data_IF_804777618316
#
_entry.id   IF_804777618316
#
_cell.length_a   1.000
_cell.length_b   1.000
_cell.length_c   1.000
_cell.angle_alpha   90.00
_cell.angle_beta   90.00
_cell.angle_gamma   90.00
#
_symmetry.space_group_name_H-M   'P 1'
#
loop_
_entity.id
_entity.type
_entity.pdbx_description
1 polymer ?
#
# COMPACT_ATOMS: atom_id res chain seq x y z
N UNK A 1 4.50 -7.62 -26.19
CA UNK A 1 3.64 -6.28 -25.77
C UNK A 1 4.43 -5.29 -26.93
N UNK A 2 3.96 -4.50 -26.91
CA UNK A 2 4.52 -3.38 -28.31
C UNK A 2 5.42 -2.97 -27.66
N UNK A 3 6.92 -2.47 -28.08
CA UNK A 3 7.90 -1.59 -27.24
C UNK A 3 7.69 -0.28 -27.23
N UNK A 4 6.71 0.21 -28.07
CA UNK A 4 6.42 2.19 -27.84
C UNK A 4 5.49 2.01 -28.40
N UNK A 5 4.25 2.61 -27.27
CA UNK A 5 3.07 3.23 -27.34
C UNK A 5 3.15 5.11 -27.70
N UNK A 6 1.91 5.08 -28.60
CA UNK A 6 1.89 6.85 -28.59
C UNK A 6 1.05 7.27 -27.84
N UNK A 7 1.64 8.47 -26.94
CA UNK A 7 0.52 9.01 -25.85
C UNK A 7 0.43 10.45 -26.53
N UNK A 8 -0.75 11.05 -26.20
CA UNK A 8 -1.17 12.31 -26.89
C UNK A 8 -0.38 13.21 -25.56
N UNK A 9 -0.09 14.37 -25.51
CA UNK A 9 0.45 14.99 -24.83
C UNK A 9 0.13 16.69 -25.34
N UNK A 10 -0.29 17.90 -24.60
CA UNK A 10 -0.60 19.23 -24.49
C UNK A 10 0.55 20.22 -24.80
N UNK A 11 0.59 20.98 -25.52
CA UNK A 11 1.79 21.71 -25.80
C UNK A 11 1.88 22.75 -24.21
N UNK A 12 2.95 23.00 -23.70
CA UNK A 12 2.80 23.43 -22.27
C UNK A 12 2.98 24.84 -22.38
N UNK A 13 3.35 25.49 -23.72
CA UNK A 13 3.09 26.88 -24.25
C UNK A 13 2.19 27.32 -24.80
N UNK A 14 1.31 26.07 -25.22
CA UNK A 14 -0.43 26.93 -25.41
C UNK A 14 -1.37 25.56 -25.13
N UNK A 15 -1.76 25.62 -24.11
CA UNK A 15 -2.80 24.83 -23.02
C UNK A 15 -3.64 24.51 -24.03
N UNK A 16 -4.32 25.29 -24.59
CA UNK A 16 -5.62 25.86 -24.48
C UNK A 16 -5.51 24.75 -26.68
N UNK A 17 -4.75 24.74 -27.10
CA UNK A 17 -4.59 24.30 -28.48
C UNK A 17 -5.51 22.94 -28.94
N UNK A 18 -5.86 23.51 -29.79
CA UNK A 18 -6.94 21.59 -29.99
C UNK A 18 -5.83 20.85 -30.86
N UNK A 19 -4.30 21.08 -30.99
CA UNK A 19 -3.38 20.42 -31.60
C UNK A 19 -2.77 19.13 -30.16
N UNK A 20 -3.51 18.09 -31.05
CA UNK A 20 -2.67 16.93 -29.91
C UNK A 20 -1.22 17.10 -30.21
N UNK A 21 -0.41 16.98 -29.74
CA UNK A 21 1.42 16.29 -30.06
C UNK A 21 1.11 15.08 -29.33
N UNK A 22 1.47 13.71 -30.06
CA UNK A 22 2.21 12.64 -29.96
C UNK A 22 3.97 12.26 -29.83
N UNK A 23 3.88 11.76 -28.49
CA UNK A 23 4.59 11.15 -28.30
C UNK A 23 4.94 9.98 -28.03
N UNK A 24 6.07 9.00 -28.84
CA UNK A 24 6.48 7.40 -28.32
C UNK A 24 7.05 7.59 -27.23
N UNK A 25 6.28 6.61 -26.41
CA UNK A 25 6.76 6.29 -25.14
C UNK A 25 7.10 4.78 -25.18
N UNK A 26 7.83 4.64 -24.56
CA UNK A 26 8.64 2.87 -24.20
C UNK A 26 7.80 2.26 -23.23
N UNK A 27 7.24 0.81 -23.84
CA UNK A 27 6.63 0.68 -22.89
C UNK A 27 7.25 -0.07 -21.41
N UNK A 28 7.52 0.52 -20.35
CA UNK A 28 8.37 -0.31 -19.73
C UNK A 28 7.29 -1.21 -18.64
N UNK A 29 7.36 -2.42 -18.57
CA UNK A 29 6.71 -3.70 -17.79
C UNK A 29 7.00 -3.95 -16.61
N UNK A 30 8.61 -3.49 -16.15
CA UNK A 30 9.42 -4.21 -15.12
C UNK A 30 8.63 -3.33 -14.09
N UNK A 31 9.16 -2.10 -13.93
CA UNK A 31 8.95 -0.83 -12.72
C UNK A 31 8.41 0.40 -13.50
N UNK A 32 8.06 1.42 -12.48
CA UNK A 32 8.29 3.13 -13.23
C UNK A 32 8.34 3.79 -12.02
N UNK A 33 8.69 4.79 -12.24
CA UNK A 33 8.88 6.06 -10.72
C UNK A 33 7.74 6.63 -10.57
N UNK A 34 7.05 6.96 -9.62
CA UNK A 34 6.24 7.77 -9.70
C UNK A 34 6.25 8.49 -8.05
N UNK A 35 6.33 9.89 -8.18
CA UNK A 35 6.39 10.30 -7.05
C UNK A 35 7.58 9.64 -6.04
N UNK A 36 8.97 9.49 -6.66
CA UNK A 36 9.28 8.58 -5.90
C UNK A 36 9.35 7.37 -5.29
N UNK A 37 8.61 6.70 -5.80
CA UNK A 37 8.36 5.09 -5.56
C UNK A 37 8.22 4.56 -6.82
N UNK A 38 8.88 3.50 -6.59
CA UNK A 38 9.57 2.31 -7.83
C UNK A 38 8.46 0.93 -7.98
N UNK A 39 7.36 1.93 -8.14
CA UNK A 39 5.56 0.99 -8.83
C UNK A 39 6.15 -0.60 -9.39
N UNK A 40 5.85 -1.18 -8.70
CA UNK A 40 6.14 -2.83 -9.25
C UNK A 40 7.64 -3.31 -8.95
N UNK A 41 8.14 -2.37 -8.07
CA UNK A 41 9.61 -3.05 -7.40
C UNK A 41 9.40 -3.39 -6.14
N UNK A 42 8.57 -4.42 -5.98
CA UNK A 42 8.48 -4.49 -4.05
C UNK A 42 10.05 -4.60 -3.36
N UNK A 43 11.30 -5.07 -3.80
CA UNK A 43 12.46 -5.11 -3.26
C UNK A 43 12.96 -3.87 -2.72
N UNK A 44 12.73 -2.90 -4.34
CA UNK A 44 13.29 -1.62 -4.08
C UNK A 44 12.34 -0.75 -2.82
N UNK A 45 10.99 -1.00 -2.55
CA UNK A 45 10.24 -0.64 -1.54
C UNK A 45 10.39 -1.16 -0.38
N UNK A 46 10.60 -2.43 -0.36
CA UNK A 46 11.03 -2.98 1.17
C UNK A 46 12.27 -1.95 1.55
N UNK A 47 13.36 -2.42 0.77
CA UNK A 47 14.56 -1.64 1.02
C UNK A 47 14.68 -0.25 1.76
N UNK A 48 13.82 1.04 0.92
CA UNK A 48 12.96 2.25 1.20
C UNK A 48 12.85 2.27 2.04
N UNK A 49 11.92 1.24 3.02
CA UNK A 49 11.40 1.07 3.78
C UNK A 49 12.13 0.74 5.54
N UNK A 50 13.19 -0.45 4.93
CA UNK A 50 13.81 -0.86 5.64
C UNK A 50 15.20 0.86 6.17
N UNK A 51 15.43 1.28 5.21
CA UNK A 51 16.33 2.34 5.32
C UNK A 51 16.36 3.06 6.29
N UNK A 52 14.49 4.02 6.23
CA UNK A 52 13.86 4.64 7.09
C UNK A 52 13.95 4.21 8.63
N UNK A 53 13.67 3.35 8.48
CA UNK A 53 13.85 2.54 10.06
C UNK A 53 15.30 2.48 10.74
N UNK A 54 16.08 2.31 9.77
CA UNK A 54 17.62 1.84 10.56
C UNK A 54 17.97 3.52 10.77
N UNK A 55 17.90 4.46 9.43
CA UNK A 55 18.41 5.74 9.45
C UNK A 55 17.51 6.58 10.64
N UNK A 56 16.44 6.15 11.27
CA UNK A 56 16.27 6.58 12.42
C UNK A 56 16.32 6.84 13.58
N UNK A 57 16.96 8.23 14.21
CA UNK A 57 17.76 8.28 15.06
C UNK A 57 16.46 8.90 16.20
N UNK A 58 16.39 8.14 17.30
CA UNK A 58 16.01 8.56 18.49
C UNK A 58 16.58 9.90 19.30
N UNK A 59 15.54 10.80 19.74
CA UNK A 59 16.53 11.66 20.76
C UNK A 59 17.20 11.25 21.65
N UNK A 60 18.53 12.21 21.68
CA UNK A 60 19.00 12.04 22.53
C UNK A 60 19.32 12.46 23.85
N UNK A 61 18.88 12.17 24.89
CA UNK A 61 18.22 12.97 25.74
C UNK A 61 19.04 12.35 27.20
N UNK A 62 19.90 13.04 28.37
CA UNK A 62 20.04 12.59 29.73
C UNK A 62 19.31 11.39 30.32
N UNK A 63 17.69 11.70 30.07
CA UNK A 63 17.06 10.44 30.60
C UNK A 63 16.31 9.91 29.54
N UNK A 64 16.25 8.31 29.26
CA UNK A 64 15.40 7.49 28.29
C UNK A 64 14.04 8.18 28.31
N UNK A 65 13.30 8.29 27.04
CA UNK A 65 12.19 8.47 27.21
C UNK A 65 11.17 7.67 27.60
N UNK A 66 10.19 8.22 27.84
CA UNK A 66 9.02 6.59 28.56
C UNK A 66 8.45 6.30 27.31
N UNK A 67 8.03 5.02 27.38
CA UNK A 67 7.36 4.75 26.11
C UNK A 67 6.02 4.91 25.36
N UNK A 68 5.41 5.89 26.10
CA UNK A 68 4.55 6.49 25.51
C UNK A 68 4.68 7.17 25.07
N UNK A 69 6.19 8.30 25.06
CA UNK A 69 7.19 8.98 24.29
C UNK A 69 7.36 8.34 23.28
N UNK A 70 8.02 7.89 23.33
CA UNK A 70 8.65 6.70 22.26
C UNK A 70 7.89 6.44 20.74
N UNK A 71 6.20 6.20 21.58
CA UNK A 71 5.32 5.41 20.49
C UNK A 71 4.62 6.83 20.25
N UNK A 72 4.40 8.05 20.35
CA UNK A 72 4.23 8.97 19.64
C UNK A 72 5.03 9.49 18.47
N UNK A 73 6.41 9.97 19.23
CA UNK A 73 7.55 9.66 18.21
C UNK A 73 7.42 9.31 16.72
N UNK A 74 7.76 8.11 17.02
CA UNK A 74 7.83 7.17 15.85
C UNK A 74 6.26 7.07 15.27
N UNK A 75 5.14 7.38 16.02
CA UNK A 75 4.45 7.60 15.27
C UNK A 75 3.84 8.82 14.36
N UNK A 76 4.80 9.76 14.51
CA UNK A 76 4.37 11.16 14.01
C UNK A 76 5.66 11.49 13.28
N UNK A 77 7.11 10.85 13.05
CA UNK A 77 7.90 11.29 12.83
C UNK A 77 8.11 9.91 11.66
N UNK A 78 8.36 8.76 12.32
CA UNK A 78 8.99 7.37 11.49
C UNK A 78 7.73 6.95 10.41
N UNK A 79 6.69 6.66 11.07
CA UNK A 79 5.30 5.90 10.11
C UNK A 79 4.37 6.96 9.43
N UNK A 80 4.54 8.36 9.59
CA UNK A 80 3.95 9.18 8.82
C UNK A 80 4.86 9.31 7.56
N UNK A 81 6.49 8.87 7.61
CA UNK A 81 7.18 9.04 6.45
C UNK A 81 6.62 7.82 5.48
N UNK A 82 6.87 6.77 5.99
CA UNK A 82 6.35 5.30 5.50
C UNK A 82 4.90 5.01 5.19
N UNK A 83 3.70 5.95 5.92
CA UNK A 83 2.33 5.75 5.26
C UNK A 83 2.23 5.99 4.01
N UNK A 84 3.12 6.85 3.14
CA UNK A 84 2.41 7.07 1.55
C UNK A 84 3.03 5.96 0.89
N UNK A 85 4.59 5.53 1.34
CA UNK A 85 5.13 4.33 0.21
C UNK A 85 4.11 3.21 0.14
N UNK A 86 3.62 2.95 1.74
CA UNK A 86 3.13 1.75 1.71
C UNK A 86 1.15 2.28 0.73
N UNK A 87 0.90 3.16 0.79
CA UNK A 87 -0.54 3.53 0.54
C UNK A 87 0.28 3.14 -1.67
N UNK A 88 1.18 3.98 -1.87
CA UNK A 88 1.45 3.44 -3.59
C UNK A 88 2.18 2.32 -3.53
N UNK A 89 2.34 1.45 -2.88
CA UNK A 89 2.58 0.30 -3.12
C UNK A 89 3.36 -0.67 -2.08
N UNK A 90 1.92 -1.88 -1.33
CA UNK A 90 2.04 -2.17 -0.34
C UNK A 90 2.68 -3.46 -0.46
N UNK A 91 3.46 -3.73 0.43
CA UNK A 91 4.50 -4.91 0.17
C UNK A 91 3.67 -6.16 0.62
N UNK A 92 4.49 -6.98 0.53
CA UNK A 92 3.95 -8.51 1.05
C UNK A 92 4.35 -8.47 2.26
N UNK A 93 3.26 -9.68 2.95
CA UNK A 93 2.51 -9.58 5.05
C UNK A 93 4.36 -10.08 5.35
N UNK A 94 4.82 -10.99 4.76
CA UNK A 94 6.00 -11.57 5.57
C UNK A 94 7.14 -10.21 5.12
N UNK A 95 7.57 -9.46 4.19
CA UNK A 95 8.42 -8.09 4.24
C UNK A 95 7.96 -7.04 5.18
N UNK A 96 6.69 -6.73 5.51
CA UNK A 96 5.85 -5.89 6.17
C UNK A 96 6.53 -6.62 7.92
N UNK A 97 6.30 -7.89 8.08
CA UNK A 97 6.41 -8.39 9.69
C UNK A 97 7.83 -8.38 9.82
N UNK A 98 8.70 -7.87 8.70
CA UNK A 98 10.01 -8.12 9.14
C UNK A 98 10.72 -6.64 9.48
N UNK A 99 9.57 -6.03 9.24
CA UNK A 99 9.65 -3.96 9.26
C UNK A 99 9.33 -4.42 10.40
N UNK A 100 8.52 -4.77 11.21
CA UNK A 100 8.10 -4.77 12.12
C UNK A 100 8.90 -5.32 13.36
N UNK A 101 9.01 -6.42 13.18
CA UNK A 101 10.71 -7.11 13.70
C UNK A 101 11.62 -5.84 13.92
N UNK A 102 12.21 -5.46 12.55
CA UNK A 102 12.95 -4.15 12.92
C UNK A 102 13.06 -3.10 13.65
N UNK A 103 11.15 -2.88 13.69
CA UNK A 103 11.37 -1.50 14.24
C UNK A 103 11.56 -1.79 15.92
N UNK A 104 11.02 -2.86 16.13
CA UNK A 104 11.43 -3.79 18.14
C UNK A 104 12.35 -3.73 18.14
N UNK A 105 13.28 -4.63 17.47
CA UNK A 105 14.65 -4.55 17.47
C UNK A 105 15.20 -2.78 18.20
N UNK A 106 14.73 -1.82 17.24
CA UNK A 106 15.27 -0.68 17.15
C UNK A 106 14.97 0.31 18.69
N UNK A 107 13.77 -0.11 19.17
CA UNK A 107 13.06 0.22 20.09
C UNK A 107 13.31 -0.31 21.15
N UNK A 108 13.76 -1.57 21.10
CA UNK A 108 14.48 -2.49 22.21
C UNK A 108 16.04 -1.96 22.41
N UNK A 109 16.72 -1.68 21.72
CA UNK A 109 18.42 -1.16 21.75
C UNK A 109 17.97 0.29 22.45
N UNK A 110 17.05 1.09 21.95
CA UNK A 110 16.93 2.39 22.88
C UNK A 110 16.35 1.88 24.21
N UNK A 111 15.66 1.28 24.52
CA UNK A 111 15.00 1.38 25.73
C UNK A 111 15.96 0.17 26.66
N UNK A 112 17.21 -0.80 25.96
CA UNK A 112 18.30 -1.26 26.48
C UNK A 112 17.57 -2.46 27.38
N UNK A 113 16.31 -2.88 27.22
CA UNK A 113 15.76 -4.13 28.00
C UNK A 113 16.79 -5.52 28.23
N UNK A 114 16.65 -6.12 29.42
CA UNK A 114 18.05 -7.24 29.39
C UNK A 114 17.05 -8.50 28.57
N UNK A 115 16.09 -8.41 27.96
CA UNK A 115 15.82 -9.56 27.57
C UNK A 115 15.63 -9.54 25.86
N UNK A 116 15.05 -10.06 25.35
CA UNK A 116 14.97 -9.87 23.24
C UNK A 116 13.46 -9.80 22.88
N UNK A 117 13.06 -8.76 22.94
CA UNK A 117 11.75 -7.76 23.21
C UNK A 117 10.76 -8.65 21.82
N UNK A 118 9.56 -9.09 22.14
CA UNK A 118 8.44 -9.85 21.16
C UNK A 118 8.08 -8.70 20.99
N UNK A 119 8.44 -8.46 19.22
CA UNK A 119 7.91 -7.51 18.48
C UNK A 119 6.45 -7.43 18.59
N UNK A 120 5.40 -8.93 18.34
CA UNK A 120 3.89 -8.99 18.40
C UNK A 120 3.58 -8.31 19.97
N UNK A 121 4.18 -8.13 20.89
CA UNK A 121 4.21 -7.28 22.39
C UNK A 121 3.82 -5.78 21.87
N UNK A 122 4.79 -5.68 21.68
CA UNK A 122 5.08 -4.11 20.89
C UNK A 122 3.79 -3.61 19.80
N UNK A 123 3.48 -4.24 19.33
CA UNK A 123 2.34 -3.25 18.82
C UNK A 123 1.05 -4.16 18.82
N UNK A 124 0.77 -5.18 19.55
CA UNK A 124 -0.48 -5.58 20.34
C UNK A 124 -1.25 -4.39 20.95
N UNK A 125 -2.29 -3.75 21.13
CA UNK A 125 -3.39 -3.07 21.56
C UNK A 125 -3.25 -3.28 23.00
N UNK A 126 -3.67 -2.34 23.77
CA UNK A 126 -3.40 -2.12 25.07
C UNK A 126 -4.65 -3.06 26.00
N UNK A 127 -5.31 -3.20 25.12
CA UNK A 127 -6.50 -3.88 25.67
C UNK A 127 -5.87 -5.59 25.48
N UNK A 128 -5.03 -5.88 24.66
CA UNK A 128 -4.73 -6.84 24.73
C UNK A 128 -2.83 -7.27 25.28
N UNK A 129 -3.41 -6.12 26.72
CA UNK A 129 -1.51 -6.37 27.13
C UNK A 129 -0.62 -5.84 25.85
N UNK A 130 -0.49 -5.33 25.56
CA UNK A 130 0.39 -4.53 24.73
C UNK A 130 0.69 -3.75 24.67
N UNK A 131 1.97 -2.58 23.91
CA UNK A 131 2.32 -1.46 24.07
C UNK A 131 1.39 0.03 22.97
N UNK A 132 0.68 -0.76 22.14
CA UNK A 132 0.21 0.11 20.98
C UNK A 132 0.97 0.58 20.44
N UNK A 133 2.07 0.40 20.18
CA UNK A 133 2.84 0.77 18.74
C UNK A 133 1.93 0.70 17.51
N UNK A 134 2.66 1.47 16.65
CA UNK A 134 2.35 1.51 14.98
C UNK A 134 2.72 0.59 14.29
N UNK A 135 2.01 -0.81 13.90
CA UNK A 135 2.85 -1.62 13.15
C UNK A 135 2.61 -1.53 11.73
N UNK A 136 4.43 -1.50 10.83
CA UNK A 136 4.14 -1.46 9.85
C UNK A 136 2.86 -2.28 8.72
N UNK A 137 3.21 -3.96 9.35
CA UNK A 137 2.62 -4.93 8.74
C UNK A 137 1.07 -4.14 8.83
N UNK A 138 0.24 -4.06 9.93
CA UNK A 138 -1.40 -3.76 9.59
C UNK A 138 -1.59 -2.45 9.23
N UNK A 139 -0.35 -1.91 9.06
CA UNK A 139 -0.23 -0.30 8.24
C UNK A 139 -0.61 -0.66 6.37
N UNK A 140 0.54 -1.98 6.43
CA UNK A 140 0.37 -2.11 4.93
C UNK A 140 -0.82 -2.77 4.45
N UNK A 141 -1.40 -3.84 5.48
CA UNK A 141 -2.88 -4.52 5.27
C UNK A 141 -3.94 -3.35 5.39
N UNK A 142 -3.65 -2.46 5.87
CA UNK A 142 -5.10 -1.21 5.29
C UNK A 142 -5.00 -0.44 4.31
N UNK A 143 -3.54 -0.18 3.74
CA UNK A 143 -2.96 0.57 2.68
C UNK A 143 -3.42 -0.49 1.24
N UNK A 144 -3.40 -1.78 1.40
CA UNK A 144 -3.50 -2.29 0.77
C UNK A 144 -5.11 -2.40 0.17
N UNK A 145 -5.87 -2.88 1.19
CA UNK A 145 -7.65 -3.18 1.17
C UNK A 145 -7.86 -1.59 0.83
N UNK A 146 -7.48 -0.53 1.06
CA UNK A 146 -7.71 0.74 0.97
C UNK A 146 -7.28 1.15 -0.78
N UNK A 147 -6.50 0.88 -0.99
CA UNK A 147 -6.26 1.08 -2.71
C UNK A 147 -6.74 0.10 -3.00
N UNK A 148 -6.84 -1.34 -2.88
CA UNK A 148 -8.04 -2.30 -4.18
C UNK A 148 -9.61 -1.26 -3.76
N UNK A 149 -10.27 -1.10 -3.10
CA UNK A 149 -11.23 -0.24 -2.91
C UNK A 149 -11.43 0.82 -3.61
N UNK A 150 -10.50 2.25 -3.24
CA UNK A 150 -10.06 3.11 -4.37
C UNK A 150 -10.14 2.80 -5.54
N UNK A 151 -9.50 1.51 -5.86
CA UNK A 151 -9.52 1.31 -7.53
C UNK A 151 -10.86 1.24 -7.89
N UNK A 152 -11.29 0.02 -7.40
CA UNK A 152 -12.67 -0.37 -7.70
C UNK A 152 -13.96 0.98 -7.66
N UNK A 153 -13.67 1.91 -7.04
CA UNK A 153 -14.31 2.89 -6.41
C UNK A 153 -13.95 4.39 -7.05
N UNK A 154 -12.65 4.31 -8.20
CA UNK A 154 -12.17 5.60 -8.25
C UNK A 154 -13.16 6.32 -9.17
N UNK A 155 -13.10 8.16 -8.67
CA UNK A 155 -13.63 8.69 -9.05
C UNK A 155 -13.41 9.21 -10.76
N UNK A 156 -12.67 9.18 -11.40
CA UNK A 156 -11.86 9.16 -12.40
C UNK A 156 -12.67 7.66 -13.06
N UNK A 157 -13.29 7.94 -14.25
CA UNK A 157 -14.31 6.61 -14.98
C UNK A 157 -13.45 5.60 -15.60
N UNK A 158 -11.94 6.25 -16.68
CA UNK A 158 -11.41 5.15 -17.28
C UNK A 158 -10.54 4.22 -15.83
N UNK A 159 -10.31 5.03 -14.60
CA UNK A 159 -9.29 4.38 -14.20
C UNK A 159 -10.77 3.13 -13.31
N UNK A 160 -11.63 3.58 -13.10
CA UNK A 160 -12.48 2.53 -12.68
C UNK A 160 -12.94 1.47 -13.68
N UNK A 161 -12.88 1.80 -14.83
CA UNK A 161 -13.32 1.01 -16.24
C UNK A 161 -12.60 -0.11 -16.33
N UNK A 162 -11.19 0.43 -15.64
CA UNK A 162 -9.86 -0.53 -15.80
C UNK A 162 -9.89 -1.36 -15.05
N UNK A 163 -10.39 -1.02 -13.14
CA UNK A 163 -10.05 -2.11 -12.09
C UNK A 163 -11.48 -3.05 -13.00
N UNK A 164 -12.89 -2.35 -12.81
CA UNK A 164 -13.75 -3.39 -13.17
C UNK A 164 -13.22 -4.85 -14.18
N UNK A 165 -12.78 -4.04 -15.47
CA UNK A 165 -12.07 -5.13 -16.02
C UNK A 165 -11.27 -6.13 -15.91
N UNK A 166 -10.31 -5.60 -15.23
CA UNK A 166 -9.04 -6.57 -14.25
C UNK A 166 -9.92 -7.31 -13.12
N UNK A 167 -11.03 -6.76 -12.51
CA UNK A 167 -11.83 -7.41 -11.92
C UNK A 167 -12.96 -8.61 -12.14
N UNK A 168 -13.53 -8.41 -13.44
CA UNK A 168 -13.79 -9.31 -14.11
C UNK A 168 -13.12 -10.16 -15.12
N UNK A 169 -11.80 -10.19 -15.59
CA UNK A 169 -10.62 -11.41 -16.11
C UNK A 169 -10.46 -11.76 -14.58
N UNK A 170 -10.06 -11.24 -13.40
CA UNK A 170 -9.89 -12.06 -12.20
C UNK A 170 -10.90 -13.51 -12.37
N UNK A 171 -11.96 -13.11 -11.63
CA UNK A 171 -13.32 -13.64 -11.47
C UNK A 171 -13.12 -15.02 -12.46
N UNK A 172 -13.78 -14.74 -13.92
CA UNK A 172 -13.51 -15.40 -15.17
C UNK A 172 -12.64 -16.01 -15.51
N UNK A 173 -11.58 -15.33 -15.82
CA UNK A 173 -10.35 -16.11 -16.45
C UNK A 173 -9.30 -17.21 -15.16
N UNK A 174 -9.35 -16.34 -13.97
CA UNK A 174 -8.60 -16.77 -12.84
C UNK A 174 -9.26 -17.95 -11.57
N UNK A 175 -10.04 -17.41 -11.17
CA UNK A 175 -11.73 -17.32 -10.59
C UNK A 175 -12.88 -18.52 -10.36
N UNK A 176 -12.59 -19.24 -11.72
CA UNK A 176 -13.82 -20.17 -12.75
C UNK A 176 -15.47 -19.18 -12.13
N UNK A 177 -15.13 -17.93 -12.94
CA UNK A 177 -16.16 -17.18 -12.42
C UNK A 177 -17.00 -16.91 -11.01
N UNK A 178 -15.97 -16.90 -9.95
CA UNK A 178 -15.77 -16.78 -9.06
C UNK A 178 -15.42 -15.10 -8.06
N UNK A 179 -16.53 -14.86 -7.75
CA UNK A 179 -15.55 -13.36 -7.37
C UNK A 179 -14.71 -13.48 -6.11
N UNK A 180 -13.59 -12.87 -6.32
CA UNK A 180 -12.41 -13.10 -5.70
C UNK A 180 -12.76 -12.27 -4.22
N UNK A 181 -13.15 -11.57 -4.31
CA UNK A 181 -13.89 -10.34 -3.30
C UNK A 181 -15.20 -10.78 -1.90
N UNK A 182 -15.45 -11.51 -2.34
CA UNK A 182 -16.40 -12.12 -1.88
C UNK A 182 -16.35 -13.71 -0.96
N UNK A 183 -16.82 -13.52 0.05
CA UNK A 183 -17.03 -14.66 1.17
C UNK A 183 -15.43 -14.53 1.30
N UNK A 184 -15.58 -16.03 2.03
CA UNK A 184 -14.06 -16.71 2.47
C UNK A 184 -12.88 -17.38 1.24
N UNK A 185 -12.35 -16.32 0.25
CA UNK A 185 -11.19 -16.74 -0.59
C UNK A 185 -10.12 -18.11 -0.05
N UNK A 186 -11.19 -19.19 -0.26
CA UNK A 186 -10.04 -20.15 -0.15
C UNK A 186 -8.39 -20.22 -0.80
N UNK A 187 -8.54 -19.70 -2.12
CA UNK A 187 -7.56 -19.70 -3.05
C UNK A 187 -6.35 -18.91 -2.48
N UNK A 188 -5.23 -18.61 -2.83
CA UNK A 188 -3.88 -17.91 -3.14
C UNK A 188 -3.52 -17.85 -4.82
N UNK A 189 -3.57 -16.54 -4.75
CA UNK A 189 -3.17 -15.97 -6.16
C UNK A 189 -1.73 -15.06 -5.95
N UNK A 190 -0.65 -15.81 -4.93
CA UNK A 190 0.70 -14.84 -5.08
C UNK A 190 1.50 -15.36 -6.38
N UNK A 191 0.65 -16.21 -7.22
CA UNK A 191 1.57 -16.68 -8.28
C UNK A 191 0.95 -16.13 -9.27
N UNK A 192 0.19 -15.48 -9.42
CA UNK A 192 -0.48 -14.41 -10.49
C UNK A 192 -0.20 -13.08 -10.81
N UNK A 193 0.61 -12.47 -9.97
CA UNK A 193 1.32 -11.23 -10.07
C UNK A 193 1.76 -10.96 -11.15
N UNK A 194 1.93 -11.81 -12.57
CA UNK A 194 1.84 -11.03 -13.60
C UNK A 194 0.84 -10.76 -14.15
N UNK A 195 -0.05 -11.19 -14.03
CA UNK A 195 -1.74 -10.97 -14.15
C UNK A 195 -2.18 -10.17 -14.01
N UNK A 196 -2.57 -10.10 -12.40
CA UNK A 196 -3.06 -9.59 -11.40
C UNK A 196 -2.34 -8.10 -11.17
N UNK A 197 -2.51 -7.14 -10.39
CA UNK A 197 -1.58 -5.87 -9.67
C UNK A 197 -1.17 -6.46 -8.31
N UNK A 198 -0.24 -6.11 -7.97
CA UNK A 198 0.74 -7.38 -6.74
C UNK A 198 -0.32 -6.72 -5.56
N UNK A 199 -0.55 -5.13 -5.48
CA UNK A 199 -1.70 -4.76 -4.43
C UNK A 199 -2.57 -5.41 -4.07
N UNK A 200 -3.51 -5.59 -5.17
CA UNK A 200 -4.68 -6.37 -5.28
C UNK A 200 -4.65 -7.66 -4.60
N UNK A 201 -3.50 -8.65 -4.60
CA UNK A 201 -2.89 -10.12 -4.10
C UNK A 201 -2.80 -10.09 -3.11
N UNK A 202 -2.21 -9.06 -2.51
CA UNK A 202 -1.75 -8.64 -1.25
C UNK A 202 -3.41 -8.38 -0.49
N UNK A 203 -3.80 -7.57 -1.11
CA UNK A 203 -5.45 -7.27 -0.38
C UNK A 203 -6.26 -8.60 -0.10
N UNK A 204 -6.20 -9.02 -1.11
CA UNK A 204 -7.02 -10.68 -0.98
C UNK A 204 -6.28 -11.48 -0.25
N UNK A 205 -5.22 -11.69 0.11
CA UNK A 205 -4.26 -12.47 1.02
C UNK A 205 -4.83 -12.19 2.69
N UNK A 206 -4.73 -10.76 3.03
CA UNK A 206 -5.35 -10.18 3.72
C UNK A 206 -6.42 -10.31 4.02
N UNK A 207 -7.35 -10.02 3.62
CA UNK A 207 -9.09 -10.53 3.21
C UNK A 207 -9.16 -11.89 3.78
N UNK A 208 -8.76 -12.70 3.28
CA UNK A 208 -8.73 -13.89 3.64
C UNK A 208 -8.43 -14.12 5.12
N UNK A 209 -6.99 -14.24 5.01
CA UNK A 209 -6.38 -14.71 6.66
C UNK A 209 -7.24 -13.37 7.69
N UNK A 210 -8.16 -12.56 7.35
CA UNK A 210 -8.96 -12.03 8.74
C UNK A 210 -10.10 -12.72 8.53
N UNK A 211 -10.91 -13.97 7.19
CA UNK A 211 -11.76 -14.07 7.07
C UNK A 211 -12.96 -13.40 6.96
N UNK A 212 -12.12 -11.70 5.89
CA UNK A 212 -13.05 -10.61 5.51
C UNK A 212 -13.30 -11.22 3.86
N UNK A 213 -14.43 -10.41 3.29
CA UNK A 213 -14.92 -10.10 2.24
C UNK A 213 -15.43 -8.58 1.60
N UNK A 214 -15.22 -7.84 0.36
CA UNK A 214 -15.23 -6.98 0.39
C UNK A 214 -17.16 -7.15 -0.86
N UNK A 215 -18.37 -6.92 0.22
CA UNK A 215 -19.79 -7.05 -1.08
C UNK A 215 -19.77 -5.82 -1.80
N UNK A 216 -20.47 -6.14 -2.67
CA UNK A 216 -20.47 -5.69 -3.69
C UNK A 216 -21.56 -4.62 -3.59
N UNK A 217 -21.47 -3.34 -3.21
CA UNK A 217 -22.49 -2.20 -2.40
C UNK A 217 -22.52 -1.10 -3.87
N UNK A 218 -23.92 -0.81 -4.14
CA UNK A 218 -24.04 0.16 -4.52
C UNK A 218 -23.76 1.92 -3.65
N UNK A 219 -22.85 2.38 -4.31
CA UNK A 219 -22.02 3.00 -4.28
C UNK A 219 -22.05 4.42 -5.25
N UNK A 220 -22.92 4.42 -5.92
CA UNK A 220 -23.26 5.23 -7.08
C UNK A 220 -23.47 6.91 -6.78
N UNK A 221 -24.11 6.67 -5.86
CA UNK A 221 -24.87 8.32 -4.84
C UNK A 221 -23.14 8.93 -4.03
N UNK A 222 -22.37 8.13 -4.10
CA UNK A 222 -21.25 9.19 -3.76
C UNK A 222 -20.61 9.87 -5.00
N UNK A 223 -20.78 9.70 -5.82
CA UNK A 223 -20.34 10.35 -7.68
C UNK A 223 -21.56 11.10 -8.02
N UNK A 224 -22.66 11.18 -7.70
CA UNK A 224 -23.59 12.67 -7.96
C UNK A 224 -23.57 13.72 -7.37
N UNK A 225 -22.59 13.91 -6.63
CA UNK A 225 -22.23 15.25 -5.82
C UNK A 225 -20.98 15.89 -6.58
N UNK A 226 -21.05 17.18 -6.30
CA UNK A 226 -19.68 17.77 -6.60
C UNK A 226 -18.75 17.60 -5.92
N UNK A 227 -17.64 16.48 -5.75
CA UNK A 227 -17.19 16.42 -4.76
C UNK A 227 -15.47 16.12 -5.61
N UNK A 228 -15.34 16.08 -6.83
CA UNK A 228 -14.36 15.42 -7.27
C UNK A 228 -13.69 16.85 -8.66
N UNK A 229 -13.41 18.26 -7.89
CA UNK A 229 -12.18 18.45 -8.45
C UNK A 229 -11.42 19.85 -7.96
N UNK A 230 -11.60 19.71 -6.56
CA UNK A 230 -10.25 20.63 -5.44
C UNK A 230 -9.77 19.64 -4.81
N UNK A 231 -9.01 18.70 -5.14
CA UNK A 231 -7.52 18.17 -4.94
C UNK A 231 -6.66 17.89 -5.58
N UNK A 232 -6.39 18.84 -6.18
CA UNK A 232 -4.90 19.09 -6.59
C UNK A 232 -4.28 19.51 -6.03
#
# INVERSE_FOLDING_TARGET
LPSEVTMPSVDPSDPDSDNLTHHPITVTTDFFDFLRVQVNDPTAQYDKIRRLILDFAFPNLPTRLPLTALRRILSQCLVSRIRPYLSHQPLSRAAAEELDRLLAQRVHEYLGFPFRFNSHVLFAPFSHLGFDFRSVARLNDAEAIQGLLRDLNHHVSAFRTMARITLADWTCMLNSCQSPLEGSVGRSFSRSKRTLPSAWVTAVEVLRDLGLGIRHTDQSYLFTGDVSLRHL
#
